data_IF_321773421164
#
_entry.id   IF_321773421164
#
_cell.length_a   1.000
_cell.length_b   1.000
_cell.length_c   1.000
_cell.angle_alpha   90.00
_cell.angle_beta   90.00
_cell.angle_gamma   90.00
#
_symmetry.space_group_name_H-M   'P 1'
#
loop_
_entity.id
_entity.type
_entity.pdbx_description
1 polymer ?
#
# COMPACT_ATOMS: atom_id res chain seq x y z
N UNK A 1 10.54 7.58 14.57
CA UNK A 1 9.77 6.37 14.75
C UNK A 1 9.25 6.50 13.52
N UNK A 2 7.53 7.16 13.73
CA UNK A 2 6.68 7.13 12.56
C UNK A 2 7.33 8.17 11.27
N UNK A 3 8.11 9.52 11.72
CA UNK A 3 8.56 10.60 11.12
C UNK A 3 10.04 9.90 10.25
N UNK A 4 10.18 9.14 10.41
CA UNK A 4 11.97 8.31 9.72
C UNK A 4 11.01 7.24 8.91
N UNK A 5 10.16 6.43 9.25
CA UNK A 5 9.31 5.49 8.42
C UNK A 5 8.77 6.43 7.15
N UNK A 6 7.72 7.64 7.07
CA UNK A 6 7.61 8.34 6.50
C UNK A 6 8.85 9.02 5.43
N UNK A 7 9.99 8.94 6.19
CA UNK A 7 10.67 9.97 5.17
C UNK A 7 11.31 8.66 4.11
N UNK A 8 11.47 7.41 5.12
CA UNK A 8 12.23 5.90 4.18
C UNK A 8 11.02 5.74 3.04
N UNK A 9 9.64 5.80 3.43
CA UNK A 9 8.59 5.29 2.71
C UNK A 9 8.74 6.75 1.30
N UNK A 10 8.89 7.73 1.87
CA UNK A 10 8.91 9.23 0.41
C UNK A 10 10.28 8.67 -0.10
N UNK A 11 11.54 8.09 0.25
CA UNK A 11 12.32 7.98 0.14
C UNK A 11 12.35 6.79 -1.51
N UNK A 12 11.61 6.11 -1.48
CA UNK A 12 11.60 4.76 -1.99
C UNK A 12 10.51 4.70 -2.71
N UNK A 13 9.79 5.63 -2.65
CA UNK A 13 8.06 5.78 -3.75
C UNK A 13 8.91 6.15 -4.97
N UNK A 14 9.59 7.08 -5.34
CA UNK A 14 10.33 7.40 -6.51
C UNK A 14 10.35 6.28 -7.81
N UNK A 15 11.63 5.61 -6.49
CA UNK A 15 11.86 4.56 -7.59
C UNK A 15 10.60 3.03 -7.50
N UNK A 16 10.01 3.12 -6.95
CA UNK A 16 9.13 1.93 -7.35
C UNK A 16 8.16 2.88 -8.46
N UNK A 17 8.01 3.71 -8.67
CA UNK A 17 7.15 4.63 -9.37
C UNK A 17 7.88 4.34 -10.89
N UNK A 18 9.03 4.38 -10.77
CA UNK A 18 10.11 4.32 -11.95
C UNK A 18 9.84 3.20 -12.58
N UNK A 19 10.03 2.30 -11.61
CA UNK A 19 10.55 0.72 -11.57
C UNK A 19 8.51 0.51 -12.35
N UNK A 20 7.55 0.85 -12.42
CA UNK A 20 6.70 0.64 -12.84
C UNK A 20 6.32 1.60 -14.07
N UNK A 21 6.79 2.69 -14.71
CA UNK A 21 6.78 3.50 -15.67
C UNK A 21 8.12 2.61 -16.68
N UNK A 22 8.67 2.14 -16.40
CA UNK A 22 10.11 0.82 -17.04
C UNK A 22 9.02 -0.34 -17.32
N UNK A 23 8.36 -0.66 -16.40
CA UNK A 23 7.89 -1.67 -17.13
C UNK A 23 6.52 -1.57 -17.88
N UNK A 24 5.52 -0.71 -18.16
CA UNK A 24 4.49 -0.07 -18.69
C UNK A 24 5.10 0.10 -19.89
N UNK A 25 6.19 0.62 -20.19
CA UNK A 25 6.71 1.26 -21.14
C UNK A 25 7.75 -0.35 -22.17
N UNK A 26 8.06 -1.18 -21.10
CA UNK A 26 8.74 -2.35 -21.92
C UNK A 26 7.33 -3.51 -22.32
N UNK A 27 6.25 -3.47 -21.74
CA UNK A 27 5.03 -4.62 -22.55
C UNK A 27 5.02 -4.39 -23.88
N UNK A 28 4.38 -5.64 -24.62
CA UNK A 28 4.12 -5.42 -25.71
C UNK A 28 2.66 -4.83 -25.60
N UNK A 29 2.16 -4.49 -26.86
CA UNK A 29 1.11 -3.81 -27.22
C UNK A 29 -0.27 -4.67 -26.62
N UNK A 30 -0.06 -5.96 -26.67
CA UNK A 30 -1.46 -6.52 -26.23
C UNK A 30 -1.28 -6.90 -24.52
N UNK A 31 0.25 -7.04 -23.68
CA UNK A 31 0.16 -6.93 -22.44
C UNK A 31 -0.27 -5.65 -21.77
N UNK A 32 0.35 -4.79 -22.59
CA UNK A 32 -0.16 -3.72 -21.99
C UNK A 32 -1.51 -3.22 -21.90
N UNK A 33 -2.57 -3.56 -23.26
CA UNK A 33 -3.62 -4.43 -22.82
C UNK A 33 -4.57 -4.94 -21.45
N UNK A 34 -3.76 -5.24 -20.94
CA UNK A 34 -4.25 -6.74 -20.19
C UNK A 34 -3.87 -5.86 -18.67
N UNK A 35 -2.50 -5.40 -18.90
CA UNK A 35 -2.09 -5.01 -17.11
C UNK A 35 -1.98 -3.83 -17.09
N UNK A 36 -2.15 -2.71 -18.02
CA UNK A 36 -1.92 -1.18 -18.02
C UNK A 36 -2.65 -0.58 -17.46
N UNK A 37 -3.87 -0.64 -16.87
CA UNK A 37 -4.79 -0.25 -15.66
C UNK A 37 -4.54 -0.71 -14.31
N UNK A 38 -4.09 -1.87 -14.60
CA UNK A 38 -3.75 -2.41 -12.79
C UNK A 38 -2.48 -1.53 -12.49
N UNK A 39 -1.35 -1.13 -13.67
CA UNK A 39 -0.13 -0.83 -13.22
C UNK A 39 -0.22 0.90 -13.30
N UNK A 40 -1.05 1.33 -13.94
CA UNK A 40 -1.51 2.66 -13.79
C UNK A 40 -2.35 3.26 -12.49
N UNK A 41 -3.05 2.13 -11.79
CA UNK A 41 -3.79 2.23 -10.98
C UNK A 41 -2.52 2.53 -9.52
N UNK A 42 -1.59 1.03 -9.41
CA UNK A 42 -0.78 1.50 -8.37
C UNK A 42 0.05 2.53 -8.71
N UNK A 43 0.48 3.08 -9.72
CA UNK A 43 1.45 3.91 -10.28
C UNK A 43 0.95 4.92 -9.77
N UNK A 44 -0.60 5.48 -9.65
CA UNK A 44 -1.51 6.54 -9.46
C UNK A 44 -1.36 6.67 -7.62
N UNK A 45 -1.61 5.58 -7.25
CA UNK A 45 -1.67 5.39 -5.48
C UNK A 45 -0.15 5.36 -4.87
N UNK A 46 0.54 5.48 -5.42
CA UNK A 46 2.04 5.75 -4.92
C UNK A 46 2.10 6.92 -5.24
N UNK A 47 2.25 7.52 -6.47
CA UNK A 47 2.35 9.39 -6.33
C UNK A 47 1.47 10.07 -5.11
N UNK A 48 0.13 9.77 -5.17
CA UNK A 48 -0.43 10.16 -4.15
C UNK A 48 0.01 10.04 -2.37
N UNK A 49 0.04 8.72 -2.47
CA UNK A 49 0.82 8.55 -0.76
C UNK A 49 1.82 9.40 -0.92
N UNK A 50 2.93 9.65 -1.95
CA UNK A 50 4.45 10.24 -2.04
C UNK A 50 4.03 11.92 -1.86
N UNK A 51 2.86 12.45 -2.45
CA UNK A 51 2.25 13.57 -2.66
C UNK A 51 1.46 13.83 -1.20
N UNK A 52 1.03 13.05 -0.38
CA UNK A 52 0.60 13.36 1.00
C UNK A 52 1.27 13.18 2.06
N UNK A 53 2.43 12.20 1.94
CA UNK A 53 3.45 12.25 2.81
C UNK A 53 4.40 13.80 2.43
N UNK A 54 4.77 14.30 1.25
CA UNK A 54 5.15 15.90 1.12
C UNK A 54 3.86 16.96 1.32
N UNK A 55 3.04 16.65 1.13
CA UNK A 55 2.38 17.95 1.65
C UNK A 55 2.05 18.25 2.86
N UNK A 56 2.43 19.69 3.06
CA UNK A 56 1.90 20.20 4.61
C UNK A 56 0.61 20.41 4.80
N UNK A 57 -0.34 19.78 3.91
CA UNK A 57 -1.61 20.22 3.44
C UNK A 57 -2.88 19.10 3.85
N UNK A 58 -2.60 17.95 4.20
CA UNK A 58 -2.96 16.75 4.75
C UNK A 58 -2.52 16.65 6.26
N UNK A 59 -2.66 16.86 6.79
CA UNK A 59 -1.91 16.97 8.11
C UNK A 59 -3.17 15.34 9.01
N UNK A 60 -1.71 14.51 8.38
CA UNK A 60 -2.07 13.19 8.98
C UNK A 60 -1.99 12.83 10.12
N UNK A 61 -2.70 12.52 10.99
CA UNK A 61 -3.07 12.07 12.31
C UNK A 61 -2.54 11.16 12.69
N UNK A 62 -1.92 10.75 13.68
CA UNK A 62 -2.06 9.37 14.13
C UNK A 62 -2.80 9.76 15.94
N UNK A 63 -3.00 8.68 15.98
CA UNK A 63 -4.04 8.19 16.97
C UNK A 63 -3.42 7.06 18.03
N UNK A 64 -3.55 7.41 19.30
CA UNK A 64 -2.89 5.65 19.63
C UNK A 64 -4.52 5.59 21.00
N UNK A 65 -5.23 4.54 21.11
CA UNK A 65 -6.29 4.19 21.74
C UNK A 65 -6.54 2.70 22.40
N UNK A 66 -7.32 2.69 23.50
CA UNK A 66 -7.27 1.89 24.28
C UNK A 66 -8.34 0.73 24.64
N UNK A 67 -8.91 -0.06 23.75
CA UNK A 67 -9.60 -0.97 23.43
C UNK A 67 -9.27 -2.25 24.37
N UNK A 68 -10.13 -2.86 25.02
CA UNK A 68 -9.39 -4.36 25.60
C UNK A 68 -10.20 -5.51 24.59
N UNK A 69 -9.33 -6.01 23.98
CA UNK A 69 -8.70 -7.38 24.04
C UNK A 69 -10.03 -8.24 23.04
N UNK A 70 -10.91 -7.33 22.37
CA UNK A 70 -11.63 -7.99 21.37
C UNK A 70 -11.75 -7.98 20.06
N UNK A 71 -10.72 -6.81 19.55
CA UNK A 71 -10.49 -6.75 18.11
C UNK A 71 -8.95 -7.54 17.94
N UNK A 72 -9.00 -8.34 17.67
CA UNK A 72 -7.55 -8.93 17.41
C UNK A 72 -6.57 -8.29 16.01
N UNK A 73 -6.80 -7.69 15.51
CA UNK A 73 -6.04 -6.92 14.28
C UNK A 73 -5.91 -5.31 14.70
N UNK A 74 -4.68 -5.06 14.80
CA UNK A 74 -3.94 -3.78 15.24
C UNK A 74 -3.32 -3.01 14.67
N UNK A 75 -3.69 -3.00 13.46
CA UNK A 75 -3.23 -2.53 12.47
C UNK A 75 -4.15 -1.22 11.32
N UNK A 76 -4.01 -0.41 11.51
CA UNK A 76 -4.19 0.79 11.34
C UNK A 76 -6.28 1.10 11.29
N UNK A 77 -6.86 1.58 12.26
CA UNK A 77 -8.23 1.76 12.07
C UNK A 77 -8.00 3.23 11.07
N UNK A 78 -8.84 3.18 9.70
CA UNK A 78 -9.16 4.24 9.17
C UNK A 78 -10.56 4.59 9.00
N UNK A 79 -10.92 5.74 8.98
CA UNK A 79 -11.89 6.82 8.72
C UNK A 79 -13.31 6.09 9.34
N UNK A 80 -14.76 6.88 9.03
CA UNK A 80 -15.46 6.58 10.20
C UNK A 80 -16.52 5.28 10.16
N UNK A 81 -16.03 4.04 9.88
CA UNK A 81 -16.16 2.41 9.73
C UNK A 81 -16.26 2.07 11.43
N UNK A 82 -15.26 2.62 12.40
CA UNK A 82 -15.43 2.54 13.58
C UNK A 82 -16.78 3.54 14.25
N UNK A 83 -17.90 3.08 14.47
CA UNK A 83 -18.96 4.10 15.41
C UNK A 83 -18.72 5.15 16.12
N UNK A 84 -17.51 4.67 17.23
CA UNK A 84 -16.99 5.48 18.26
C UNK A 84 -16.07 6.69 17.48
N UNK A 85 -15.38 6.44 17.07
CA UNK A 85 -14.82 7.53 16.36
C UNK A 85 -15.03 8.68 14.97
N UNK A 86 -16.22 8.43 14.58
CA UNK A 86 -17.31 8.87 13.76
C UNK A 86 -17.85 9.58 14.90
N UNK A 87 -18.39 9.19 15.93
CA UNK A 87 -19.14 9.71 16.86
C UNK A 87 -18.43 10.99 17.82
N UNK A 88 -17.02 10.85 17.46
CA UNK A 88 -16.12 12.11 18.22
C UNK A 88 -15.82 12.56 17.64
N UNK A 89 -16.11 12.85 15.66
CA UNK A 89 -15.70 13.87 14.97
C UNK A 89 -14.99 13.72 14.25
N UNK A 90 -14.10 13.10 13.86
CA UNK A 90 -12.79 13.01 12.94
C UNK A 90 -13.48 13.26 11.58
N UNK A 91 -13.66 13.64 10.55
CA UNK A 91 -14.43 14.03 9.35
C UNK A 91 -13.09 13.73 8.55
N UNK A 92 -11.60 13.55 8.77
CA UNK A 92 -10.08 13.58 8.23
C UNK A 92 -9.64 12.03 8.51
N UNK A 93 -9.30 11.67 7.12
CA UNK A 93 -7.86 10.18 7.06
C UNK A 93 -7.37 10.88 8.48
N UNK A 94 -6.93 9.56 9.40
CA UNK A 94 -6.67 8.97 10.19
C UNK A 94 -5.70 8.01 10.51
N UNK A 95 -4.79 7.19 11.23
CA UNK A 95 -4.03 6.03 11.01
C UNK A 95 -3.76 6.00 12.89
N UNK A 96 -4.99 5.03 13.41
CA UNK A 96 -5.41 4.58 14.60
C UNK A 96 -4.06 3.05 15.54
N UNK A 97 -3.75 3.33 15.96
CA UNK A 97 -3.20 1.77 17.02
C UNK A 97 -3.30 2.05 18.50
N UNK A 98 -3.68 0.68 18.64
CA UNK A 98 -4.48 0.24 19.85
C UNK A 98 -2.93 0.32 20.75
N UNK A 99 -3.36 0.62 21.95
CA UNK A 99 -2.18 0.66 23.23
C UNK A 99 -2.31 -0.25 24.53
N UNK A 100 -3.85 -0.95 23.91
CA UNK A 100 -4.03 -2.11 24.99
C UNK A 100 -3.49 -3.37 24.72
N UNK A 101 -3.07 -3.40 23.26
CA UNK A 101 -1.71 -4.19 22.84
C UNK A 101 -1.02 -3.44 22.72
N UNK A 102 -0.08 -3.67 23.30
CA UNK A 102 1.89 -2.82 23.08
C UNK A 102 1.88 -3.17 21.62
N UNK A 103 1.69 -2.04 20.99
CA UNK A 103 1.63 -1.86 19.33
C UNK A 103 3.31 -2.28 19.22
N UNK A 104 2.62 -3.66 18.64
CA UNK A 104 4.04 -4.60 18.76
C UNK A 104 4.87 -4.44 17.25
N UNK A 105 4.32 -3.48 16.27
CA UNK A 105 4.99 -2.71 15.13
C UNK A 105 6.08 -1.83 15.39
N UNK A 106 6.24 -1.07 16.43
CA UNK A 106 7.10 0.05 17.22
C UNK A 106 8.48 -0.76 17.58
N UNK A 107 8.18 -2.36 18.01
CA UNK A 107 9.26 -3.17 18.84
C UNK A 107 9.81 -4.04 17.87
N UNK A 108 9.10 -4.03 16.41
CA UNK A 108 9.68 -4.43 15.24
C UNK A 108 10.68 -3.84 14.71
N UNK A 109 11.58 -5.02 13.45
CA UNK A 109 12.68 -4.31 12.78
C UNK A 109 12.04 -3.00 11.71
N UNK A 110 12.71 -2.58 11.61
CA UNK A 110 12.52 -0.90 10.45
C UNK A 110 11.74 -1.38 9.05
N UNK A 111 11.97 -2.79 8.32
CA UNK A 111 10.69 -2.96 7.37
C UNK A 111 9.90 -3.31 7.47
N UNK A 112 9.67 -4.17 8.88
CA UNK A 112 7.90 -4.16 9.38
C UNK A 112 7.27 -2.87 9.76
N UNK A 113 7.96 -1.91 10.14
CA UNK A 113 7.56 -0.62 10.38
C UNK A 113 7.23 0.21 9.08
N UNK A 114 7.95 0.29 8.17
CA UNK A 114 7.98 0.63 7.07
C UNK A 114 6.84 0.44 6.01
N UNK A 115 6.73 -1.07 5.77
CA UNK A 115 5.47 -1.85 5.33
C UNK A 115 3.81 -1.15 5.95
N UNK A 116 4.13 -1.34 7.53
CA UNK A 116 2.28 -1.57 7.93
C UNK A 116 2.21 -0.08 7.81
N UNK A 117 2.94 1.22 8.39
CA UNK A 117 2.73 2.49 7.86
C UNK A 117 2.39 2.81 6.28
N UNK A 118 2.89 2.13 5.50
CA UNK A 118 2.46 2.10 4.29
C UNK A 118 1.33 1.99 3.58
N UNK A 119 0.86 -0.04 4.15
CA UNK A 119 0.03 -0.48 3.70
C UNK A 119 -1.04 0.49 4.21
N UNK A 120 -1.30 0.98 5.35
CA UNK A 120 -2.04 2.12 5.97
C UNK A 120 -2.36 3.36 5.35
N UNK A 121 -1.38 3.82 4.67
CA UNK A 121 -1.03 5.60 4.05
C UNK A 121 -2.01 4.65 2.78
N UNK A 122 -1.76 3.54 1.93
CA UNK A 122 -2.08 2.96 0.57
C UNK A 122 -4.05 3.14 0.62
N UNK A 123 -4.43 3.02 1.61
CA UNK A 123 -6.19 2.57 1.69
C UNK A 123 -6.72 4.15 1.78
N UNK A 124 -5.62 5.47 2.29
CA UNK A 124 -6.31 6.72 2.26
C UNK A 124 -6.61 6.92 1.02
N UNK A 125 -5.86 6.73 -0.51
CA UNK A 125 -5.83 6.97 -1.81
C UNK A 125 -6.13 5.83 -2.49
N UNK A 126 -6.97 4.76 -2.16
CA UNK A 126 -8.31 3.93 -2.72
C UNK A 126 -7.82 2.60 -2.41
N UNK A 127 -6.68 1.59 -1.68
CA UNK A 127 -6.83 0.10 -1.72
C UNK A 127 -7.58 -0.05 -0.85
N UNK A 128 -7.81 -1.26 -0.61
CA UNK A 128 -8.20 -2.52 0.42
C UNK A 128 -7.66 -3.70 0.63
N UNK A 129 -7.82 -4.04 1.22
CA UNK A 129 -7.44 -5.12 2.06
C UNK A 129 -7.84 -6.92 1.54
N UNK A 130 -8.51 -6.81 0.24
CA UNK A 130 -8.73 -7.80 -0.48
C UNK A 130 -8.46 -7.77 -2.12
N UNK A 131 -8.54 -8.15 -2.54
CA UNK A 131 -8.66 -8.11 -4.26
C UNK A 131 -9.98 -7.66 -4.58
N UNK A 132 -10.84 -6.82 -4.40
CA UNK A 132 -12.08 -6.40 -4.80
C UNK A 132 -12.03 -5.34 -5.97
N UNK A 133 -10.71 -4.84 -5.72
CA UNK A 133 -10.85 -3.70 -6.51
C UNK A 133 -9.35 -3.79 -7.59
N UNK A 134 -8.82 -5.08 -7.23
CA UNK A 134 -7.86 -5.30 -8.20
C UNK A 134 -6.61 -5.77 -7.46
N UNK A 135 -5.49 -6.78 -7.95
CA UNK A 135 -4.61 -8.00 -7.26
C UNK A 135 -3.39 -6.57 -6.94
N UNK A 136 -2.94 -5.92 -7.49
CA UNK A 136 -2.68 -4.59 -7.40
C UNK A 136 -2.80 -3.53 -6.69
N UNK A 137 -4.16 -3.69 -5.97
CA UNK A 137 -4.83 -2.87 -4.85
C UNK A 137 -5.21 -2.69 -3.99
N UNK A 138 -4.66 -4.19 -3.66
CA UNK A 138 -4.58 -5.01 -2.44
C UNK A 138 -3.55 -4.58 -1.76
N UNK A 139 -3.35 -3.73 -0.38
CA UNK A 139 -2.78 -2.99 0.57
C UNK A 139 -1.96 -4.37 0.69
N UNK A 140 -1.70 -5.47 1.35
CA UNK A 140 -1.58 -6.89 1.78
C UNK A 140 0.11 -7.24 0.14
N UNK A 141 -0.63 -7.12 -1.00
CA UNK A 141 0.06 -7.24 -2.27
C UNK A 141 1.12 -6.25 -1.95
N UNK A 142 0.86 -5.11 -1.98
CA UNK A 142 1.95 -3.96 -2.40
C UNK A 142 2.58 -3.25 -1.52
N UNK A 143 2.06 -3.83 0.27
CA UNK A 143 3.31 -3.00 1.23
C UNK A 143 4.36 -3.48 1.11
N UNK A 144 4.98 -4.44 0.42
CA UNK A 144 6.30 -4.88 0.41
C UNK A 144 7.13 -3.62 -0.52
N UNK A 145 6.42 -2.94 -1.03
CA UNK A 145 7.45 -2.61 -2.30
C UNK A 145 8.19 -1.48 -1.89
N UNK A 146 7.69 -0.73 -0.64
CA UNK A 146 8.57 0.10 0.31
C UNK A 146 9.58 -0.38 0.82
N UNK A 147 10.36 -1.84 0.70
CA UNK A 147 10.73 -2.70 1.81
C UNK A 147 12.58 -2.56 1.22
N UNK A 148 13.37 -1.94 0.94
CA UNK A 148 14.59 -2.15 0.57
C UNK A 148 14.89 -4.01 -0.21
N UNK A 149 15.53 -3.99 -0.89
CA UNK A 149 15.34 -5.81 -1.42
C UNK A 149 14.00 -6.24 -2.34
N UNK A 150 13.11 -5.15 -2.13
CA UNK A 150 11.85 -5.60 -2.86
C UNK A 150 11.72 -4.90 -4.11
N UNK A 151 10.84 -5.42 -4.75
CA UNK A 151 10.98 -4.80 -6.31
C UNK A 151 8.62 -4.99 -6.70
N UNK A 152 8.89 -4.40 -8.00
CA UNK A 152 7.48 -4.68 -8.58
C UNK A 152 7.74 -6.14 -9.30
N UNK A 153 9.03 -6.62 -9.98
CA UNK A 153 9.64 -7.51 -10.55
C UNK A 153 9.45 -8.66 -9.67
N UNK A 154 9.91 -8.46 -7.87
CA UNK A 154 10.15 -9.40 -7.63
C UNK A 154 8.95 -9.64 -6.69
N UNK A 155 7.94 -9.50 -6.64
CA UNK A 155 6.25 -9.51 -6.32
C UNK A 155 5.55 -10.51 -7.30
N UNK A 156 5.30 -11.91 -6.18
CA UNK A 156 4.30 -12.66 -6.58
C UNK A 156 3.38 -12.88 -7.42
N UNK A 157 2.52 -11.82 -7.18
CA UNK A 157 0.87 -11.89 -7.45
C UNK A 157 1.89 -10.67 -8.34
N UNK A 158 2.47 -9.59 -8.98
CA UNK A 158 2.99 -9.52 -10.44
C UNK A 158 3.37 -10.14 -11.42
N UNK A 159 4.14 -10.76 -10.55
CA UNK A 159 4.31 -11.73 -11.70
C UNK A 159 3.75 -13.08 -12.84
N UNK A 160 2.69 -13.30 -11.53
CA UNK A 160 1.26 -13.99 -11.49
C UNK A 160 0.67 -13.38 -13.09
N UNK A 161 0.44 -12.02 -12.43
CA UNK A 161 -0.05 -11.51 -13.49
C UNK A 161 0.53 -11.51 -15.28
N UNK A 162 1.55 -10.96 -14.81
CA UNK A 162 2.62 -11.04 -15.43
C UNK A 162 2.56 -11.92 -17.08
N UNK A 163 2.40 -13.54 -16.47
CA UNK A 163 2.37 -14.77 -17.14
C UNK A 163 1.12 -14.54 -17.56
N UNK A 164 0.33 -14.74 -16.95
CA UNK A 164 -1.38 -14.54 -17.04
C UNK A 164 -1.59 -13.45 -18.27
N UNK A 165 -1.31 -12.80 -18.49
CA UNK A 165 -0.99 -11.34 -20.01
C UNK A 165 -0.31 -12.03 -20.89
N UNK A 166 1.15 -12.59 -20.95
CA UNK A 166 1.91 -13.39 -21.90
C UNK A 166 1.03 -14.36 -22.05
N UNK A 167 0.71 -15.56 -21.77
CA UNK A 167 0.12 -16.98 -21.98
C UNK A 167 -1.73 -16.24 -23.31
N UNK A 168 -2.16 -15.26 -22.98
CA UNK A 168 -3.40 -14.52 -23.00
C UNK A 168 -2.75 -14.09 -24.38
N UNK A 169 -1.79 -13.31 -24.14
CA UNK A 169 -1.38 -13.02 -25.68
C UNK A 169 -0.42 -13.60 -26.34
N UNK A 170 -0.28 -14.94 -26.42
CA UNK A 170 0.23 -15.66 -27.06
C UNK A 170 1.97 -15.50 -27.03
N UNK A 171 2.41 -15.10 -25.91
CA UNK A 171 3.56 -14.71 -25.80
C UNK A 171 4.54 -15.58 -24.68
N UNK A 172 3.67 -16.61 -24.31
CA UNK A 172 4.11 -17.84 -23.76
C UNK A 172 3.11 -18.95 -24.07
N UNK A 173 3.52 -20.10 -24.57
CA UNK A 173 3.07 -21.31 -24.74
C UNK A 173 2.24 -21.83 -23.53
N UNK A 174 1.14 -22.13 -23.49
CA UNK A 174 0.52 -23.24 -22.51
C UNK A 174 1.19 -24.48 -22.15
N UNK A 175 1.40 -24.45 -20.88
CA UNK A 175 1.96 -25.97 -19.99
C UNK A 175 1.10 -26.95 -20.95
#
# INVERSE_FOLDING_TARGET
MVMQSLDRIAFRLPLVIKEIDLEMSSLSQCMRCELGRELQALRNVLARVLNGIRSKKDVLRFFRYDLSSSHPDSDAIQGPTFPIFSIIGFPRPYIAFNQGIRPTWFERDVDWQDRILFHELTHMYGTVDDDSKGELMNAHTIMWLVVPGHSLRGNPVYNWMKTRAARKCGSLSSP
#
